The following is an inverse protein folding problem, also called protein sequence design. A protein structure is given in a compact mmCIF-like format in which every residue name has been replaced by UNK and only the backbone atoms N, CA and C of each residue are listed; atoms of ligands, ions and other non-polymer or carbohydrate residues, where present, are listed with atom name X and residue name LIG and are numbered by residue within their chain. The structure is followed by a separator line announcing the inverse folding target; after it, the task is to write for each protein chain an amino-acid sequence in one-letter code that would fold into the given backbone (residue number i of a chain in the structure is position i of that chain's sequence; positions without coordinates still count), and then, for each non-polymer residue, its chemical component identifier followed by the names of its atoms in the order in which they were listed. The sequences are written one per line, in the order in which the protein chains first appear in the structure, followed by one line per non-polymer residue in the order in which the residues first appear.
data_IF_142834378646
#
_entry.id   IF_142834378646
#
_cell.length_a   1.000
_cell.length_b   1.000
_cell.length_c   1.000
_cell.angle_alpha   90.00
_cell.angle_beta   90.00
_cell.angle_gamma   90.00
#
_symmetry.space_group_name_H-M   'P 1'
#
loop_
_entity.id
_entity.type
_entity.pdbx_description
1 polymer ?
#
# COMPACT_ATOMS: atom_id res chain seq x y z
N UNK A 1 0.15 16.45 -7.81
CA UNK A 1 0.89 16.21 -6.58
C UNK A 1 0.62 16.43 -5.82
N UNK A 2 0.47 14.43 -4.68
CA UNK A 2 -0.16 14.88 -3.41
C UNK A 2 0.79 15.07 -2.69
N UNK A 3 1.91 13.63 -2.61
CA UNK A 3 2.95 14.91 -1.38
C UNK A 3 4.21 14.07 -2.34
N UNK A 4 5.50 14.27 -1.49
CA UNK A 4 6.56 13.68 -2.31
C UNK A 4 6.90 12.36 -1.94
N UNK A 5 6.47 11.33 -1.02
CA UNK A 5 6.24 9.93 -1.06
C UNK A 5 5.38 9.40 -2.26
N UNK A 6 4.25 9.94 -2.05
CA UNK A 6 3.11 9.40 -2.84
C UNK A 6 3.87 9.61 -4.47
N UNK A 7 4.80 10.64 -4.88
CA UNK A 7 4.38 10.69 -6.05
C UNK A 7 5.92 10.35 -6.58
N UNK A 8 6.42 9.96 -5.49
CA UNK A 8 7.76 9.50 -5.75
C UNK A 8 7.52 7.93 -6.00
N UNK A 9 6.88 6.77 -5.30
CA UNK A 9 6.35 5.64 -5.58
C UNK A 9 5.49 5.75 -6.60
N UNK A 10 4.78 6.44 -7.16
CA UNK A 10 3.94 6.41 -8.58
C UNK A 10 4.52 6.61 -9.68
N UNK A 11 5.31 7.16 -9.58
CA UNK A 11 6.65 7.49 -10.38
C UNK A 11 7.43 6.27 -10.77
N UNK A 12 7.41 5.49 -9.59
CA UNK A 12 7.99 4.41 -10.10
C UNK A 12 7.14 2.79 -10.26
N UNK A 13 5.96 3.08 -9.99
CA UNK A 13 4.65 2.47 -10.23
C UNK A 13 4.20 2.47 -11.72
N UNK A 14 4.49 3.93 -12.28
CA UNK A 14 4.39 4.31 -13.59
C UNK A 14 5.41 3.54 -14.78
N UNK A 15 6.41 3.68 -14.12
CA UNK A 15 8.10 3.16 -14.91
C UNK A 15 7.91 1.77 -14.95
N UNK A 16 7.32 0.83 -13.53
CA UNK A 16 7.78 -0.84 -14.04
C UNK A 16 6.53 -1.63 -14.53
N UNK A 17 5.02 -0.73 -14.25
CA UNK A 17 3.83 -1.21 -14.64
C UNK A 17 3.32 -2.09 -13.43
N UNK A 18 4.18 -2.06 -12.10
CA UNK A 18 3.80 -3.01 -10.76
C UNK A 18 2.86 -1.94 -9.75
N UNK A 19 1.80 -2.08 -9.80
CA UNK A 19 1.20 -1.59 -8.75
C UNK A 19 2.02 -1.38 -7.06
N UNK A 20 2.14 -0.32 -6.80
CA UNK A 20 2.43 0.08 -5.21
C UNK A 20 1.98 0.67 -4.70
N UNK A 21 1.54 0.29 -3.08
CA UNK A 21 0.95 0.67 -2.16
C UNK A 21 1.63 1.05 -0.96
N UNK A 22 1.57 1.99 -0.35
CA UNK A 22 2.64 3.03 0.64
C UNK A 22 2.02 3.01 1.83
N UNK A 23 2.16 2.49 2.99
CA UNK A 23 1.22 2.83 4.35
C UNK A 23 1.93 3.42 5.65
N UNK A 24 1.73 4.03 6.38
CA UNK A 24 2.15 4.55 7.54
C UNK A 24 2.54 3.47 8.35
N UNK A 25 3.82 3.02 8.49
CA UNK A 25 4.57 1.66 9.23
C UNK A 25 3.82 1.89 10.81
N UNK A 26 3.71 3.09 11.18
CA UNK A 26 3.49 2.98 12.49
C UNK A 26 2.32 3.27 13.46
N UNK A 27 1.49 2.96 12.06
CA UNK A 27 0.24 2.70 12.52
C UNK A 27 -0.71 1.37 11.85
N UNK A 28 0.50 0.38 11.60
CA UNK A 28 0.29 -1.09 11.48
C UNK A 28 0.15 -1.60 12.64
N UNK A 29 -0.39 -2.93 12.80
CA UNK A 29 -0.23 -3.84 13.69
C UNK A 29 -0.14 -5.07 13.48
N UNK A 30 1.36 -5.81 13.57
CA UNK A 30 1.57 -7.38 13.17
C UNK A 30 2.07 -7.62 11.41
N UNK A 31 1.71 -8.74 11.02
CA UNK A 31 1.45 -8.82 9.90
C UNK A 31 0.83 -8.54 8.79
N UNK A 32 0.56 -8.03 7.15
CA UNK A 32 -0.21 -7.66 6.64
C UNK A 32 -0.60 -9.41 5.74
N UNK A 33 -1.87 -9.45 5.77
CA UNK A 33 -2.63 -10.52 5.43
C UNK A 33 -2.59 -10.09 4.16
N UNK A 34 -2.81 -10.89 2.56
CA UNK A 34 -3.87 -10.81 1.82
C UNK A 34 -4.94 -11.86 1.48
N UNK A 35 -6.16 -11.48 1.73
CA UNK A 35 -6.87 -12.48 2.10
C UNK A 35 -8.63 -12.13 1.50
N UNK A 36 -9.64 -12.77 1.26
CA UNK A 36 -10.89 -12.56 0.78
C UNK A 36 -11.67 -11.44 2.27
N UNK A 37 -12.26 -10.52 1.49
CA UNK A 37 -13.25 -10.21 2.97
C UNK A 37 -14.21 -10.54 3.18
N UNK A 38 -14.70 -10.32 4.71
CA UNK A 38 -15.60 -11.59 4.98
C UNK A 38 -16.95 -10.57 5.14
N UNK A 39 -17.87 -10.84 4.92
CA UNK A 39 -19.39 -10.23 5.00
C UNK A 39 -19.47 -9.46 6.33
N UNK A 40 -19.91 -8.15 5.71
CA UNK A 40 -20.06 -7.07 7.33
C UNK A 40 -18.85 -6.34 7.64
N UNK A 41 -17.78 -6.62 7.20
CA UNK A 41 -16.56 -5.88 7.48
C UNK A 41 -16.45 -4.37 7.01
N UNK A 42 -16.34 -3.62 7.80
CA UNK A 42 -16.19 -2.06 8.09
C UNK A 42 -14.97 -1.83 6.98
N UNK A 43 -14.65 -0.73 5.93
CA UNK A 43 -13.82 -0.02 5.52
C UNK A 43 -14.28 1.76 4.99
N UNK A 44 -12.84 2.21 5.42
CA UNK A 44 -12.90 3.74 5.56
C UNK A 44 -12.03 4.21 4.81
N UNK A 45 -11.42 3.95 3.45
CA UNK A 45 -10.69 4.52 2.35
C UNK A 45 -10.64 6.02 2.88
N UNK A 46 -9.48 6.22 1.65
CA UNK A 46 -9.12 7.88 1.47
C UNK A 46 -9.82 8.31 0.85
N UNK A 47 -9.84 9.50 1.15
CA UNK A 47 -11.42 10.24 0.63
C UNK A 47 -12.42 9.94 0.95
N UNK A 48 -12.98 8.86 1.58
CA UNK A 48 -14.54 8.56 2.02
C UNK A 48 -14.96 9.49 3.11
N UNK A 49 -16.16 9.76 2.72
CA UNK A 49 -17.03 10.66 4.33
C UNK A 49 -17.61 9.58 4.59
N UNK A 50 -17.53 8.44 5.01
CA UNK A 50 -18.20 7.32 5.62
C UNK A 50 -17.90 5.78 5.53
N UNK A 51 -17.97 4.71 6.24
CA UNK A 51 -17.27 3.77 5.82
C UNK A 51 -18.51 2.76 4.96
N UNK A 52 -17.92 1.92 4.18
CA UNK A 52 -18.89 1.11 3.68
C UNK A 52 -18.50 -0.10 4.25
N UNK A 53 -19.56 -0.88 4.01
CA UNK A 53 -19.97 -2.89 4.09
C UNK A 53 -19.41 -3.48 3.29
N UNK A 54 -18.23 -4.03 3.58
CA UNK A 54 -17.65 -5.02 2.07
C UNK A 54 -19.15 -6.32 2.28
N UNK A 55 -19.13 -6.47 1.30
CA UNK A 55 -20.25 -8.43 0.49
C UNK A 55 -19.65 -9.57 0.68
N UNK A 56 -17.86 -9.45 0.72
CA UNK A 56 -17.15 -10.56 1.11
C UNK A 56 -16.93 -11.68 -0.45
N UNK A 57 -16.60 -10.43 -1.33
CA UNK A 57 -16.07 -10.93 -2.77
C UNK A 57 -14.89 -9.95 -2.70
N UNK A 58 -14.81 -9.18 -2.13
CA UNK A 58 -13.37 -8.11 -1.85
C UNK A 58 -12.51 -8.81 -1.80
N UNK A 59 -11.20 -8.40 -2.24
CA UNK A 59 -10.29 -8.73 -1.84
C UNK A 59 -9.42 -8.12 -1.15
N UNK A 60 -8.91 -8.17 0.39
CA UNK A 60 -8.63 -7.23 1.13
C UNK A 60 -6.95 -7.37 1.52
N UNK A 61 -6.56 -6.07 1.90
CA UNK A 61 -5.10 -6.45 2.84
C UNK A 61 -5.69 -6.08 4.19
N UNK A 62 -5.37 -6.69 5.67
CA UNK A 62 -5.59 -6.51 6.31
C UNK A 62 -4.62 -7.16 7.70
N UNK A 63 -4.43 -5.58 8.52
CA UNK A 63 -3.29 -6.22 9.72
C UNK A 63 -3.71 -7.27 10.40
N UNK A 64 -3.49 -6.79 11.73
CA UNK A 64 -3.88 -7.87 13.13
C UNK A 64 -5.17 -7.12 13.81
N UNK A 65 -5.60 -5.99 13.57
CA UNK A 65 -6.83 -4.95 13.84
C UNK A 65 -7.39 -4.79 13.05
N UNK A 66 -7.36 -4.54 11.87
CA UNK A 66 -7.99 -3.78 10.68
C UNK A 66 -7.89 -4.18 9.03
N UNK A 67 -8.89 -3.24 8.77
CA UNK A 67 -8.60 -3.58 6.97
C UNK A 67 -7.91 -2.50 6.64
N UNK A 68 -6.74 -2.54 5.70
CA UNK A 68 -5.49 -1.32 5.69
C UNK A 68 -6.01 -1.19 3.61
N UNK A 69 -6.80 -2.14 3.15
CA UNK A 69 -6.92 -1.80 1.50
C UNK A 69 -8.04 -2.73 1.28
N UNK A 70 -9.06 -2.39 0.19
CA UNK A 70 -9.27 -3.09 -0.78
C UNK A 70 -8.25 -3.62 -1.98
N UNK A 71 -8.14 -4.07 -2.25
CA UNK A 71 -6.87 -4.00 -3.25
C UNK A 71 -7.44 -4.87 -4.68
N UNK A 72 -6.68 -4.25 -5.66
CA UNK A 72 -6.04 -2.72 -5.62
C UNK A 72 -6.43 -1.80 -6.04
N UNK A 73 -8.15 -0.97 -5.44
CA UNK A 73 -8.85 -0.64 -5.68
C UNK A 73 -8.55 1.03 -4.85
N UNK A 74 -8.00 0.78 -3.46
CA UNK A 74 -8.14 1.87 -2.64
C UNK A 74 -7.73 1.14 -0.79
N UNK A 75 -6.49 2.26 -0.46
CA UNK A 75 -6.45 1.82 0.64
C UNK A 75 -7.10 3.10 1.34
N UNK A 76 -7.05 2.46 2.88
CA UNK A 76 -7.25 2.70 4.35
C UNK A 76 -7.53 4.36 4.62
N UNK A 77 -8.02 5.14 4.91
CA UNK A 77 -7.78 6.70 5.48
C UNK A 77 -6.62 6.50 6.52
N UNK A 78 -6.77 5.45 7.58
CA UNK A 78 -6.37 5.42 8.93
C UNK A 78 -4.85 5.44 8.68
N UNK A 79 -4.24 4.13 7.58
CA UNK A 79 -2.76 4.41 7.54
C UNK A 79 -2.63 4.55 6.59
N UNK A 80 -2.94 6.22 5.96
CA UNK A 80 -2.69 6.52 4.98
C UNK A 80 -1.48 7.46 5.51
N UNK A 81 -0.22 7.31 4.17
CA UNK A 81 0.95 8.50 4.81
C UNK A 81 0.93 9.46 4.39
N UNK A 82 1.42 10.58 5.82
CA UNK A 82 0.84 11.70 5.77
C UNK A 82 2.43 12.51 5.58
N UNK A 83 2.54 14.17 5.64
CA UNK A 83 3.43 14.65 6.04
C UNK A 83 4.67 14.69 7.35
N UNK A 84 3.60 13.83 8.30
CA UNK A 84 4.24 13.18 9.42
C UNK A 84 5.25 12.11 9.63
N UNK A 85 4.76 11.02 8.05
CA UNK A 85 4.78 10.15 8.35
C UNK A 85 6.66 9.76 8.30
N UNK A 86 7.52 8.50 9.25
CA UNK A 86 8.65 8.17 9.13
C UNK A 86 9.15 6.98 8.86
N UNK A 87 7.68 6.56 8.91
CA UNK A 87 8.30 4.53 8.85
C UNK A 87 7.29 4.25 7.62
N UNK A 88 7.53 3.85 6.40
CA UNK A 88 6.96 3.22 5.42
C UNK A 88 6.92 1.73 5.05
N UNK A 89 5.31 1.30 4.77
CA UNK A 89 5.84 0.04 4.29
C UNK A 89 5.24 -0.16 3.16
N UNK A 90 6.05 -0.39 2.12
CA UNK A 90 5.49 -0.64 0.52
C UNK A 90 5.08 -2.03 0.59
N UNK A 91 4.05 -2.60 -0.40
CA UNK A 91 3.41 -2.91 -0.41
C UNK A 91 3.51 -3.44 -1.99
N UNK A 92 3.94 -4.73 -3.05
CA UNK A 92 4.33 -4.79 -3.58
C UNK A 92 3.78 -5.92 -4.05
N UNK A 93 2.38 -5.85 -5.36
CA UNK A 93 2.01 -7.31 -5.53
C UNK A 93 1.96 -7.60 -7.00
N UNK A 94 2.56 -8.65 -7.57
CA UNK A 94 2.19 -9.39 -8.55
C UNK A 94 0.73 -10.03 -8.72
N UNK A 95 0.75 -10.10 -10.32
CA UNK A 95 -0.55 -10.98 -10.29
C UNK A 95 -0.09 -12.57 -10.77
N UNK A 96 -0.55 -12.97 -11.30
CA UNK A 96 -0.21 -14.34 -12.26
C UNK A 96 0.41 -13.90 -13.76
N UNK A 97 1.18 -14.16 -13.77
CA UNK A 97 2.24 -14.30 -15.21
C UNK A 97 2.92 -13.66 -14.93
N UNK A 98 3.45 -12.51 -13.35
CA UNK A 98 4.50 -11.43 -13.28
C UNK A 98 5.81 -12.17 -12.50
N UNK A 99 6.75 -12.60 -12.70
CA UNK A 99 7.51 -12.59 -12.17
C UNK A 99 8.21 -12.37 -10.76
N UNK A 100 8.83 -13.07 -10.12
CA UNK A 100 9.08 -12.15 -9.18
C UNK A 100 10.41 -11.53 -9.17
N UNK A 101 11.39 -11.73 -10.39
CA UNK A 101 12.22 -11.00 -10.66
C UNK A 101 12.01 -9.54 -11.14
N UNK A 102 10.69 -9.70 -12.01
CA UNK A 102 10.14 -8.35 -12.15
C UNK A 102 9.74 -7.59 -10.79
N UNK A 103 8.73 -7.97 -10.08
CA UNK A 103 8.67 -7.29 -8.35
C UNK A 103 10.06 -7.19 -7.78
N UNK A 104 11.04 -7.75 -7.76
CA UNK A 104 12.12 -7.03 -6.97
C UNK A 104 12.61 -6.32 -7.49
N UNK A 105 12.53 -6.34 -8.84
CA UNK A 105 13.36 -5.11 -9.48
C UNK A 105 12.19 -3.97 -9.39
N UNK A 106 11.19 -4.13 -9.41
CA UNK A 106 9.63 -2.75 -9.41
C UNK A 106 9.89 -2.30 -7.75
N UNK A 107 10.31 -3.60 -6.91
CA UNK A 107 10.75 -3.04 -5.12
C UNK A 107 12.01 -1.91 -5.22
N UNK A 108 13.17 -2.45 -5.92
CA UNK A 108 14.41 -1.52 -6.06
C UNK A 108 14.29 -0.36 -6.74
N UNK A 109 13.65 -0.51 -7.75
CA UNK A 109 13.20 0.78 -8.54
C UNK A 109 12.22 1.94 -7.16
N UNK A 110 11.65 1.18 -6.70
CA UNK A 110 10.45 2.04 -5.91
C UNK A 110 11.40 3.00 -4.50
N UNK A 111 12.10 1.80 -3.64
CA UNK A 111 13.11 2.42 -3.05
C UNK A 111 14.45 3.49 -3.07
N UNK A 112 15.03 3.49 -4.56
CA UNK A 112 15.68 4.24 -5.22
C UNK A 112 14.70 5.56 -5.44
N UNK A 113 13.66 5.48 -6.05
CA UNK A 113 12.60 6.56 -6.28
C UNK A 113 12.33 7.77 -4.75
N UNK A 114 12.36 6.65 -4.04
CA UNK A 114 12.12 6.91 -2.81
C UNK A 114 13.26 7.73 -1.91
N UNK A 115 14.50 7.53 -1.97
CA UNK A 115 15.54 7.33 -1.25
C UNK A 115 15.76 8.79 -1.71
N UNK A 116 16.04 8.66 -3.54
CA UNK A 116 16.21 10.10 -4.19
C UNK A 116 15.53 10.80 -3.43
N UNK A 117 14.65 11.00 -3.79
CA UNK A 117 13.15 12.38 -3.53
C UNK A 117 13.07 12.64 -1.87
N UNK A 118 12.79 11.59 -1.19
CA UNK A 118 12.65 11.75 0.16
C UNK A 118 13.65 11.46 1.39
N UNK A 119 15.42 11.23 0.95
CA UNK A 119 16.09 10.26 1.84
C UNK A 119 15.87 9.11 2.54
N UNK A 120 16.89 9.10 3.74
CA UNK A 120 16.12 7.55 4.42
C UNK A 120 17.06 6.56 4.12
N UNK A 121 16.39 5.37 3.98
CA UNK A 121 17.00 4.12 3.62
C UNK A 121 15.95 2.81 4.35
N UNK A 122 16.25 1.59 3.53
CA UNK A 122 15.64 0.66 3.47
C UNK A 122 15.95 -0.39 4.68
N UNK A 123 14.76 -1.40 4.74
CA UNK A 123 14.90 -2.31 6.14
C UNK A 123 14.01 -3.53 5.22
N UNK A 124 14.55 -4.51 4.72
CA UNK A 124 13.76 -5.95 4.51
C UNK A 124 13.60 -6.77 5.66
#
# INVERSE_FOLDING_TARGET
KINTLVDAYNLASIRTCISVSAFDADKLRGGLVLRAARKGEEFTGIGMEKPMVLVGNEVVVSDEEKLIAIYPYRDADDTKVTGATRNVLLLICGVPGIDEEVLKRASQITVDCIIKFCGGGERI
#
